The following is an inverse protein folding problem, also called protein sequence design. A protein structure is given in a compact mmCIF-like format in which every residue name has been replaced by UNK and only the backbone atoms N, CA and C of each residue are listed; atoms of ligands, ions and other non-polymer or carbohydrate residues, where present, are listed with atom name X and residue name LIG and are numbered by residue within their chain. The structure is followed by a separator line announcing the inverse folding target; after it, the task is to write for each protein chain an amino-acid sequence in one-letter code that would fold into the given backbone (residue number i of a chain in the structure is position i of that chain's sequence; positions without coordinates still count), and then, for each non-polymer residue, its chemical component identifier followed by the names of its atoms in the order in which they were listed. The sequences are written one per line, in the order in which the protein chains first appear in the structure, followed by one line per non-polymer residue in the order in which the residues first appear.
data_IF_418992310539
#
_entry.id   IF_418992310539
#
_cell.length_a   1.000
_cell.length_b   1.000
_cell.length_c   1.000
_cell.angle_alpha   90.00
_cell.angle_beta   90.00
_cell.angle_gamma   90.00
#
_symmetry.space_group_name_H-M   'P 1'
#
loop_
_entity.id
_entity.type
_entity.pdbx_description
1 polymer ?
#
# COMPACT_ATOMS: atom_id res chain seq x y z
N UNK A 1 -45.54 -8.36 51.21
CA UNK A 1 -44.17 -7.05 51.07
C UNK A 1 -45.68 -6.31 49.66
N UNK A 2 -46.47 -5.47 50.33
CA UNK A 2 -47.20 -4.27 49.67
C UNK A 2 -45.93 -3.88 48.14
N UNK A 3 -46.13 -4.00 47.66
CA UNK A 3 -45.44 -3.39 46.46
C UNK A 3 -46.04 -1.86 46.81
N UNK A 4 -45.10 -0.61 47.15
CA UNK A 4 -46.13 0.30 47.01
C UNK A 4 -46.60 1.48 45.39
N UNK A 5 -47.03 1.49 45.34
CA UNK A 5 -47.69 2.29 43.69
C UNK A 5 -45.89 2.91 43.15
N UNK A 6 -45.47 3.57 43.96
CA UNK A 6 -44.04 4.02 43.70
C UNK A 6 -43.05 3.19 43.00
N UNK A 7 -42.80 2.06 43.24
CA UNK A 7 -41.98 0.75 43.02
C UNK A 7 -42.29 0.78 41.59
N UNK A 8 -43.45 0.46 41.43
CA UNK A 8 -43.92 0.23 39.83
C UNK A 8 -43.87 1.37 39.00
N UNK A 9 -44.12 2.32 39.44
CA UNK A 9 -43.92 3.72 38.78
C UNK A 9 -42.51 3.66 38.50
N UNK A 10 -41.65 3.11 39.17
CA UNK A 10 -40.20 3.04 38.99
C UNK A 10 -39.62 2.47 38.09
N UNK A 11 -40.30 1.38 38.03
CA UNK A 11 -39.96 0.09 37.36
C UNK A 11 -40.31 0.71 35.54
N UNK A 12 -41.45 1.16 35.34
CA UNK A 12 -42.10 1.20 33.87
C UNK A 12 -41.13 2.98 33.47
N UNK A 13 -40.67 3.26 34.31
CA UNK A 13 -39.94 4.84 34.29
C UNK A 13 -38.20 3.90 33.82
N UNK A 14 -37.76 3.13 34.87
CA UNK A 14 -36.26 2.24 34.22
C UNK A 14 -36.47 1.30 32.95
N UNK A 15 -37.49 0.83 32.22
CA UNK A 15 -37.96 0.36 30.85
C UNK A 15 -37.81 0.96 30.12
N UNK A 16 -38.37 2.37 30.24
CA UNK A 16 -38.81 3.50 29.39
C UNK A 16 -37.23 3.94 29.12
N UNK A 17 -36.31 4.68 29.76
CA UNK A 17 -34.88 5.15 29.64
C UNK A 17 -33.87 3.97 29.43
N UNK A 18 -34.25 2.51 29.42
CA UNK A 18 -33.37 1.90 28.96
C UNK A 18 -33.46 1.51 27.63
N UNK A 19 -35.09 1.44 26.99
CA UNK A 19 -35.45 1.15 25.78
C UNK A 19 -34.90 2.25 25.09
N UNK A 20 -34.80 3.57 25.25
CA UNK A 20 -33.89 4.67 24.90
C UNK A 20 -32.86 4.68 24.23
N UNK A 21 -32.21 4.17 25.39
CA UNK A 21 -30.80 4.61 25.52
C UNK A 21 -30.01 3.23 24.15
N UNK A 22 -31.18 1.90 24.60
CA UNK A 22 -31.06 0.97 23.42
C UNK A 22 -31.22 1.26 21.42
N UNK A 23 -31.91 2.33 21.75
CA UNK A 23 -32.49 2.80 20.45
C UNK A 23 -31.24 3.87 20.03
N UNK A 24 -30.94 4.53 20.49
CA UNK A 24 -30.07 5.74 20.45
C UNK A 24 -28.45 4.85 20.08
N UNK A 25 -28.13 3.80 20.82
CA UNK A 25 -27.13 3.17 20.82
C UNK A 25 -27.02 2.38 19.32
N UNK A 26 -27.83 2.26 19.26
CA UNK A 26 -27.97 1.01 18.09
C UNK A 26 -27.93 1.99 16.43
N UNK A 27 -28.69 3.29 16.86
CA UNK A 27 -28.57 4.26 15.85
C UNK A 27 -27.28 5.17 15.24
N UNK A 28 -26.39 4.70 16.79
CA UNK A 28 -25.06 5.69 16.54
C UNK A 28 -24.16 4.56 16.19
N UNK A 29 -24.29 3.10 16.66
CA UNK A 29 -23.34 2.40 15.79
C UNK A 29 -23.76 2.16 14.40
N UNK A 30 -24.94 1.59 13.67
CA UNK A 30 -25.20 1.43 12.46
C UNK A 30 -24.29 2.74 11.49
N UNK A 31 -24.73 4.16 11.86
CA UNK A 31 -24.02 4.82 11.35
C UNK A 31 -22.44 4.77 11.35
N UNK A 32 -21.44 4.22 12.24
CA UNK A 32 -19.98 4.43 12.17
C UNK A 32 -19.80 3.34 11.56
N UNK A 33 -20.36 2.06 11.73
CA UNK A 33 -20.63 1.16 11.04
C UNK A 33 -20.68 1.03 9.43
N UNK A 34 -21.54 1.51 8.71
CA UNK A 34 -21.70 2.47 7.81
C UNK A 34 -20.81 2.67 7.28
N UNK A 35 -20.52 4.03 7.97
CA UNK A 35 -19.38 5.29 7.29
C UNK A 35 -18.15 4.34 7.16
N UNK A 36 -17.64 3.62 8.25
CA UNK A 36 -16.50 2.55 8.13
C UNK A 36 -16.47 1.84 6.93
N UNK A 37 -17.66 0.94 6.51
CA UNK A 37 -17.82 0.44 5.39
C UNK A 37 -17.43 1.26 4.19
N UNK A 38 -18.00 2.41 4.27
CA UNK A 38 -18.15 3.21 2.64
C UNK A 38 -16.48 3.35 2.35
N UNK A 39 -15.79 3.90 3.70
CA UNK A 39 -14.39 3.94 3.62
C UNK A 39 -13.66 2.85 3.06
N UNK A 40 -13.72 1.90 3.94
CA UNK A 40 -13.19 0.79 3.66
C UNK A 40 -13.19 0.32 2.06
N UNK A 41 -15.05 0.42 1.97
CA UNK A 41 -14.84 0.12 0.79
C UNK A 41 -14.22 0.94 -1.03
N UNK A 42 -14.53 2.11 -0.38
CA UNK A 42 -13.29 2.86 -1.35
C UNK A 42 -12.01 2.70 -1.39
N UNK A 43 -11.33 2.81 -0.08
CA UNK A 43 -9.63 2.10 0.25
C UNK A 43 -9.66 0.86 -1.13
N UNK A 44 -10.59 -0.23 -0.90
CA UNK A 44 -10.77 -1.49 -1.31
C UNK A 44 -10.49 -1.31 -2.85
N UNK A 45 -11.47 -0.73 -3.65
CA UNK A 45 -11.57 -0.18 -4.73
C UNK A 45 -10.25 0.64 -5.53
N UNK A 46 -10.04 1.93 -4.65
CA UNK A 46 -8.70 2.53 -4.77
C UNK A 46 -7.89 1.48 -5.00
N UNK A 47 -7.34 0.26 -4.07
CA UNK A 47 -6.27 -0.78 -3.90
C UNK A 47 -6.62 -1.47 -5.28
N UNK A 48 -7.57 -1.81 -5.29
CA UNK A 48 -7.51 -2.98 -6.43
C UNK A 48 -7.40 -2.60 -7.93
N UNK A 49 -7.93 -1.07 -8.20
CA UNK A 49 -8.08 -0.57 -8.99
C UNK A 49 -6.48 0.40 -9.64
N UNK A 50 -6.15 0.79 -8.50
CA UNK A 50 -5.22 1.28 -8.81
C UNK A 50 -3.78 1.07 -8.27
N UNK A 51 -3.62 -0.22 -8.29
CA UNK A 51 -2.50 -0.56 -7.91
C UNK A 51 -1.68 -0.40 -6.62
N UNK A 52 -2.33 -0.32 -5.91
CA UNK A 52 -1.46 0.41 -3.92
C UNK A 52 -1.38 1.82 -4.31
N UNK A 53 -2.18 3.00 -4.25
CA UNK A 53 -2.51 4.47 -4.55
C UNK A 53 -2.35 4.92 -2.28
N UNK A 54 -1.64 3.71 -1.78
CA UNK A 54 -1.84 4.47 -0.64
C UNK A 54 -0.19 4.13 -0.35
N UNK A 55 0.94 5.21 -0.94
CA UNK A 55 1.88 5.73 -0.30
C UNK A 55 2.09 6.55 0.50
N UNK A 56 1.35 6.13 2.09
CA UNK A 56 1.77 7.07 2.72
C UNK A 56 3.10 6.94 3.59
N UNK A 57 4.00 7.74 2.82
CA UNK A 57 5.32 7.95 3.57
C UNK A 57 6.29 7.04 2.69
N UNK A 58 6.98 7.49 1.82
CA UNK A 58 7.99 8.36 2.37
C UNK A 58 8.88 9.02 0.78
N UNK A 59 9.21 10.15 0.35
CA UNK A 59 9.23 10.92 -0.46
C UNK A 59 11.30 10.46 -0.50
N UNK A 60 11.50 10.08 -1.55
CA UNK A 60 12.73 9.89 -2.26
C UNK A 60 13.77 9.17 -2.23
N UNK A 61 12.38 7.60 -2.27
CA UNK A 61 13.06 6.63 -2.34
C UNK A 61 13.41 6.12 -3.98
N UNK A 62 14.58 5.66 -5.07
CA UNK A 62 14.59 5.28 -6.52
C UNK A 62 13.36 4.23 -6.91
N UNK A 63 13.07 3.61 -6.21
CA UNK A 63 12.11 2.61 -5.71
C UNK A 63 10.65 2.74 -6.33
N UNK A 64 10.44 3.68 -5.72
CA UNK A 64 8.81 4.80 -5.99
C UNK A 64 8.87 5.51 -7.18
N UNK A 65 10.15 5.99 -7.36
CA UNK A 65 10.16 6.51 -8.67
C UNK A 65 9.93 5.56 -9.89
N UNK A 66 10.49 4.77 -9.75
CA UNK A 66 10.74 3.17 -10.71
C UNK A 66 9.35 3.08 -10.93
N UNK A 67 8.40 2.69 -9.25
CA UNK A 67 6.80 2.90 -9.52
C UNK A 67 5.82 3.45 -9.84
N UNK A 68 6.38 4.90 -9.56
CA UNK A 68 5.45 6.06 -10.13
C UNK A 68 5.29 5.86 -11.95
N UNK A 69 6.82 5.93 -12.95
CA UNK A 69 7.03 5.42 -13.84
C UNK A 69 6.60 4.55 -14.22
N UNK A 70 6.43 3.20 -13.70
CA UNK A 70 6.02 1.73 -14.75
C UNK A 70 4.31 1.68 -14.20
N UNK A 71 3.69 1.62 -13.39
CA UNK A 71 2.97 1.32 -12.32
C UNK A 71 1.66 2.30 -12.66
N UNK A 72 2.36 3.79 -12.91
CA UNK A 72 0.94 4.99 -13.29
C UNK A 72 0.34 4.87 -14.73
N UNK A 73 0.98 3.99 -15.51
CA UNK A 73 0.23 4.19 -17.25
C UNK A 73 -0.01 2.80 -17.25
N UNK A 74 -1.19 2.66 -17.81
CA UNK A 74 -2.04 1.39 -18.58
C UNK A 74 -1.22 0.53 -19.48
N UNK A 75 -0.71 0.76 -20.47
CA UNK A 75 -0.16 0.84 -21.17
C UNK A 75 1.44 -0.29 -20.79
N UNK A 76 1.82 -0.15 -19.38
CA UNK A 76 2.62 -0.74 -18.28
C UNK A 76 2.66 -1.82 -17.67
N UNK A 77 0.95 -1.85 -17.25
CA UNK A 77 0.77 -2.81 -16.55
C UNK A 77 1.68 -4.22 -16.65
N UNK A 78 2.14 -4.44 -17.16
CA UNK A 78 3.07 -5.80 -17.22
C UNK A 78 4.34 -5.74 -17.32
N UNK A 79 5.23 -4.52 -17.35
CA UNK A 79 6.24 -4.02 -16.54
C UNK A 79 6.44 -3.75 -14.89
N UNK A 80 5.03 -2.72 -14.46
CA UNK A 80 5.07 -3.21 -13.12
C UNK A 80 4.46 -4.56 -12.28
N UNK A 81 3.57 -5.75 -13.19
CA UNK A 81 3.20 -6.39 -12.20
C UNK A 81 4.91 -7.58 -12.20
N UNK A 82 5.53 -7.06 -13.35
CA UNK A 82 6.69 -8.45 -13.69
C UNK A 82 7.82 -7.88 -13.32
N UNK A 83 8.39 -6.66 -13.14
CA UNK A 83 9.41 -6.33 -13.01
C UNK A 83 9.54 -5.54 -11.72
N UNK A 84 8.77 -4.60 -11.54
CA UNK A 84 8.44 -3.49 -10.03
C UNK A 84 8.14 -4.58 -9.21
N UNK A 85 6.95 -5.20 -8.74
CA UNK A 85 6.57 -5.34 -8.13
C UNK A 85 7.49 -6.65 -7.53
N UNK A 86 7.71 -7.72 -8.03
CA UNK A 86 8.59 -8.68 -7.02
C UNK A 86 9.88 -7.91 -6.75
N UNK A 87 10.06 -7.06 -7.11
CA UNK A 87 11.53 -6.40 -6.56
C UNK A 87 11.48 -5.47 -5.41
N UNK A 88 9.76 -5.01 -6.03
CA UNK A 88 9.28 -3.93 -4.19
C UNK A 88 9.30 -5.25 -3.20
N UNK A 89 8.61 -6.11 -3.31
CA UNK A 89 8.53 -7.48 -2.13
C UNK A 89 9.72 -8.48 -1.72
N UNK A 90 10.90 -8.23 -2.76
CA UNK A 90 12.02 -8.88 -2.40
C UNK A 90 13.21 -7.63 -1.28
N UNK A 91 12.90 -6.19 -1.82
CA UNK A 91 13.41 -5.48 -0.71
C UNK A 91 12.76 -5.29 0.60
N UNK A 92 11.13 -5.09 0.42
CA UNK A 92 10.49 -5.35 1.43
C UNK A 92 10.29 -6.28 2.62
N UNK A 93 11.02 -7.46 2.29
CA UNK A 93 10.81 -8.60 3.04
C UNK A 93 11.96 -9.00 3.44
N UNK A 94 13.53 -7.87 2.81
CA UNK A 94 14.44 -8.06 3.51
C UNK A 94 14.86 -7.16 4.41
N UNK A 95 14.15 -5.32 4.22
CA UNK A 95 14.74 -4.65 5.10
C UNK A 95 13.94 -4.40 5.65
N UNK A 96 13.84 -3.71 7.10
CA UNK A 96 13.12 -3.07 7.43
C UNK A 96 12.70 -1.29 7.33
N UNK A 97 11.44 -1.08 7.12
CA UNK A 97 11.27 0.52 7.37
C UNK A 97 12.49 1.43 7.30
N UNK A 98 12.58 1.39 8.73
CA UNK A 98 13.72 2.04 9.06
C UNK A 98 15.17 2.11 8.65
N UNK A 99 15.36 0.92 7.85
CA UNK A 99 16.34 0.54 7.11
C UNK A 99 16.65 0.96 5.78
N UNK A 100 15.73 0.81 5.31
CA UNK A 100 14.87 1.66 3.58
C UNK A 100 15.16 2.92 3.66
N UNK A 101 14.63 3.76 4.89
CA UNK A 101 14.81 5.31 5.28
C UNK A 101 16.54 5.24 5.03
N UNK A 102 17.57 4.66 5.97
CA UNK A 102 18.62 4.79 5.67
C UNK A 102 19.05 5.02 4.70
N UNK A 103 18.90 3.53 3.33
CA UNK A 103 19.32 3.88 2.12
C UNK A 103 19.01 4.68 1.41
N UNK A 104 17.76 5.37 1.19
CA UNK A 104 17.53 6.57 1.07
C UNK A 104 18.95 7.78 0.90
N UNK A 105 19.36 7.72 2.01
CA UNK A 105 20.36 8.97 2.08
C UNK A 105 21.42 8.62 1.67
N UNK A 106 21.79 7.26 0.66
CA UNK A 106 23.17 6.80 0.18
C UNK A 106 22.25 6.44 -1.33
N UNK A 107 22.25 7.23 -2.31
CA UNK A 107 21.68 6.42 -3.71
C UNK A 107 22.32 5.77 -4.25
N UNK A 108 23.46 6.36 -4.09
CA UNK A 108 24.36 4.40 -4.37
C UNK A 108 24.22 3.31 -3.93
N UNK A 109 23.89 3.56 -2.54
CA UNK A 109 23.74 1.49 -1.63
C UNK A 109 21.95 1.55 -2.05
N UNK A 110 21.39 2.82 -2.31
CA UNK A 110 20.06 2.36 -3.03
C UNK A 110 20.05 1.41 -4.06
N UNK A 111 21.18 1.87 -5.58
CA UNK A 111 21.13 1.43 -6.95
C UNK A 111 21.38 0.11 -6.66
N UNK A 112 22.36 -0.68 -5.50
CA UNK A 112 23.07 -1.64 -5.21
C UNK A 112 22.25 -2.27 -5.06
N UNK A 113 21.44 -2.05 -3.82
CA UNK A 113 20.30 -2.97 -3.37
C UNK A 113 19.02 -3.14 -4.67
N UNK A 114 18.68 -1.96 -5.10
CA UNK A 114 17.61 -2.91 -6.80
C UNK A 114 18.32 -3.85 -7.54
N UNK A 115 19.50 -3.39 -7.63
CA UNK A 115 20.58 -4.50 -8.45
C UNK A 115 20.35 -5.51 -7.93
N UNK A 116 20.69 -6.08 -6.39
CA UNK A 116 20.73 -7.04 -5.78
C UNK A 116 19.53 -7.72 -5.79
N UNK A 117 18.12 -7.58 -5.43
CA UNK A 117 17.37 -7.72 -5.74
C UNK A 117 16.49 -8.45 -7.15
N UNK A 118 17.05 -7.20 -7.96
CA UNK A 118 16.89 -7.57 -9.45
C UNK A 118 17.58 -9.03 -9.65
N UNK A 119 18.78 -9.04 -9.36
CA UNK A 119 19.63 -10.38 -9.74
C UNK A 119 18.61 -11.52 -9.16
N UNK A 120 18.60 -11.42 -7.76
CA UNK A 120 17.19 -12.49 -6.93
C UNK A 120 16.51 -12.83 -7.83
N UNK A 121 15.74 -11.57 -8.41
CA UNK A 121 14.45 -12.32 -8.79
C UNK A 121 14.34 -12.38 -10.73
N UNK A 122 15.28 -11.97 -11.06
CA UNK A 122 15.75 -12.19 -12.69
C UNK A 122 14.85 -13.30 -13.31
N UNK A 123 15.17 -14.23 -13.15
CA UNK A 123 14.47 -15.61 -13.34
C UNK A 123 12.95 -15.92 -13.05
N UNK A 124 12.11 -15.09 -11.97
CA UNK A 124 10.67 -15.30 -11.84
C UNK A 124 10.13 -13.84 -12.76
N UNK A 125 11.38 -12.31 -12.87
CA UNK A 125 10.96 -11.48 -13.68
C UNK A 125 10.85 -11.73 -14.93
N UNK A 126 12.02 -12.60 -15.70
CA UNK A 126 11.75 -13.06 -17.04
C UNK A 126 11.30 -14.29 -17.30
N UNK A 127 10.22 -15.02 -16.53
CA UNK A 127 9.38 -15.92 -16.45
C UNK A 127 7.88 -15.14 -17.05
N UNK A 128 7.60 -14.53 -16.04
CA UNK A 128 6.83 -13.48 -15.88
C UNK A 128 6.75 -12.87 -17.21
N UNK A 129 7.49 -11.96 -17.79
CA UNK A 129 7.37 -11.28 -19.11
C UNK A 129 7.38 -12.08 -20.88
N UNK A 130 7.65 -12.73 -20.01
CA UNK A 130 7.43 -14.49 -21.26
C UNK A 130 6.57 -14.70 -21.25
N UNK A 131 5.87 -14.66 -20.32
CA UNK A 131 4.04 -15.35 -20.29
C UNK A 131 3.61 -14.11 -20.93
N UNK A 132 3.57 -12.90 -21.03
CA UNK A 132 3.25 -11.96 -21.41
C UNK A 132 3.26 -11.21 -22.35
N UNK A 133 4.40 -11.48 -23.47
CA UNK A 133 4.98 -11.26 -24.25
C UNK A 133 5.05 -9.81 -24.22
N UNK A 134 5.71 -9.64 -23.53
CA UNK A 134 6.49 -8.31 -22.87
C UNK A 134 8.12 -8.43 -22.67
N UNK A 135 8.80 -9.46 -23.17
CA UNK A 135 10.37 -9.55 -23.20
C UNK A 135 11.17 -8.56 -23.48
N UNK A 136 10.62 -7.78 -24.35
CA UNK A 136 11.16 -6.24 -25.24
C UNK A 136 11.27 -5.70 -23.77
N UNK A 137 10.18 -5.75 -22.87
CA UNK A 137 10.00 -4.54 -21.75
C UNK A 137 11.52 -4.22 -20.89
N UNK A 138 11.76 -5.87 -20.66
CA UNK A 138 12.87 -5.94 -19.80
C UNK A 138 14.23 -5.13 -20.39
N UNK A 139 14.79 -4.90 -21.41
CA UNK A 139 15.68 -4.38 -22.39
C UNK A 139 15.48 -2.89 -21.95
N UNK A 140 14.28 -2.22 -21.76
CA UNK A 140 14.09 -0.71 -21.78
C UNK A 140 13.83 -0.55 -20.45
N UNK A 141 13.49 -1.50 -19.28
CA UNK A 141 13.64 -0.95 -18.35
C UNK A 141 15.39 -1.06 -17.69
N UNK A 142 16.39 -2.27 -18.11
CA UNK A 142 17.61 -2.18 -18.18
C UNK A 142 17.97 -0.88 -18.40
N UNK A 143 18.08 -0.04 -19.16
CA UNK A 143 18.58 0.39 -20.31
C UNK A 143 18.07 2.10 -19.19
N UNK A 144 17.26 1.91 -18.60
CA UNK A 144 16.84 3.01 -17.69
C UNK A 144 17.39 3.28 -16.31
N UNK A 145 16.95 1.99 -15.92
CA UNK A 145 18.07 1.67 -14.47
C UNK A 145 19.35 2.17 -14.97
N UNK A 146 20.25 2.08 -16.07
CA UNK A 146 21.44 2.43 -16.13
C UNK A 146 21.70 3.47 -16.36
N UNK A 147 20.79 3.93 -16.86
CA UNK A 147 20.88 6.06 -16.69
C UNK A 147 20.68 6.23 -15.48
N UNK A 148 19.74 6.05 -14.82
CA UNK A 148 19.91 6.73 -13.75
C UNK A 148 20.98 6.12 -12.97
N UNK A 149 21.59 4.93 -12.79
CA UNK A 149 23.02 4.73 -12.28
C UNK A 149 23.97 6.19 -12.62
N UNK A 150 24.02 6.36 -13.83
CA UNK A 150 24.98 7.34 -14.52
C UNK A 150 24.74 8.59 -14.37
N UNK A 151 23.46 9.23 -14.45
CA UNK A 151 23.02 10.34 -13.81
C UNK A 151 23.43 10.37 -12.16
N UNK A 152 23.68 9.38 -10.86
CA UNK A 152 23.92 9.43 -9.57
C UNK A 152 25.30 8.87 -9.77
N UNK A 153 26.00 8.28 -10.68
CA UNK A 153 27.44 9.02 -10.68
C UNK A 153 28.12 10.14 -10.89
N UNK A 154 27.64 11.10 -11.76
CA UNK A 154 27.81 12.25 -11.77
C UNK A 154 27.69 13.14 -11.01
N UNK A 155 26.38 12.98 -9.63
CA UNK A 155 26.12 13.63 -8.44
C UNK A 155 26.82 13.53 -7.05
N UNK A 156 27.71 12.65 -7.78
CA UNK A 156 28.54 11.91 -6.09
C UNK A 156 29.39 12.61 -5.79
N UNK A 157 30.27 13.65 -6.98
CA UNK A 157 31.79 13.71 -7.04
C UNK A 157 31.43 15.17 -6.50
N UNK A 158 30.97 15.61 -5.82
CA UNK A 158 31.55 17.24 -4.92
C UNK A 158 31.21 16.55 -3.14
#
# INVERSE_FOLDING_TARGET
MSFSFFDILIVIIGIFVLGIILKFIGKLVCKLLSAAFVIVFVLYLLFYWNGGLLDLGNQNFMLYELEAKYCGDKDRQTSCCCIVQPLIEDVTSKYEDEEIEDFQKSKITSIRIIMESLMAKKQEIATCLKENDALDEWDNFISDLEKIKAEQEEQGED
#
